data_IF_906625577139
#
_entry.id   IF_906625577139
#
_cell.length_a   1.000
_cell.length_b   1.000
_cell.length_c   1.000
_cell.angle_alpha   90.00
_cell.angle_beta   90.00
_cell.angle_gamma   90.00
#
_symmetry.space_group_name_H-M   'P 1'
#
loop_
_entity.id
_entity.type
_entity.pdbx_description
1 polymer ?
#
# COMPACT_ATOMS: atom_id res chain seq x y z
N UNK A 1 8.31 -2.72 13.86
CA UNK A 1 7.00 -2.27 13.20
C UNK A 1 7.51 -2.39 11.38
N UNK A 2 6.94 -2.66 10.37
CA UNK A 2 7.27 -2.31 9.04
C UNK A 2 5.91 -3.04 8.11
N UNK A 3 5.35 -1.79 7.17
CA UNK A 3 4.25 -2.81 6.25
C UNK A 3 5.28 -3.36 5.48
N UNK A 4 4.20 -4.50 5.10
CA UNK A 4 4.41 -5.78 3.96
C UNK A 4 3.40 -5.89 3.00
N UNK A 5 3.60 -6.51 2.13
CA UNK A 5 2.48 -6.81 1.04
C UNK A 5 2.70 -8.03 1.16
N UNK A 6 1.46 -8.83 1.20
CA UNK A 6 0.90 -9.94 0.68
C UNK A 6 -0.32 -10.43 -0.27
N UNK A 7 0.03 -11.44 -0.47
CA UNK A 7 -1.25 -12.10 -1.68
C UNK A 7 -1.12 -13.53 -1.05
N UNK A 8 -2.01 -13.86 -0.31
CA UNK A 8 -2.63 -15.04 0.22
C UNK A 8 -3.34 -16.21 -0.82
N UNK A 9 -3.70 -15.56 -2.12
CA UNK A 9 -4.39 -16.41 -2.82
C UNK A 9 -3.84 -16.77 -4.17
N UNK A 10 -3.00 -17.20 -4.44
CA UNK A 10 -2.47 -17.79 -5.60
C UNK A 10 -2.65 -18.86 -6.21
N UNK A 11 -3.40 -19.56 -7.46
CA UNK A 11 -3.11 -20.41 -8.06
C UNK A 11 -1.54 -20.93 -9.00
N UNK A 12 -1.18 -22.37 -8.95
CA UNK A 12 -0.37 -22.65 -9.62
C UNK A 12 -0.53 -23.55 -10.91
N UNK A 13 -0.27 -23.37 -12.02
CA UNK A 13 -0.24 -24.75 -13.02
C UNK A 13 -0.91 -26.18 -12.26
N UNK A 14 -0.39 -26.48 -11.37
CA UNK A 14 -1.14 -27.70 -10.46
C UNK A 14 -2.90 -27.51 -10.18
N UNK A 15 -3.17 -26.45 -10.54
CA UNK A 15 -4.98 -26.77 -10.49
C UNK A 15 -5.19 -26.37 -12.20
N UNK A 16 -6.27 -27.18 -12.29
CA UNK A 16 -6.78 -27.76 -12.81
C UNK A 16 -7.45 -26.24 -14.41
N UNK A 17 -7.79 -25.16 -13.75
CA UNK A 17 -8.26 -24.17 -14.19
C UNK A 17 -7.11 -22.94 -14.50
N UNK A 18 -5.46 -23.47 -14.23
CA UNK A 18 -4.64 -22.56 -14.46
C UNK A 18 -4.57 -22.19 -16.27
N UNK A 19 -5.00 -20.88 -16.63
CA UNK A 19 -4.95 -20.34 -17.53
C UNK A 19 -3.83 -19.90 -18.67
N UNK A 20 -2.83 -20.35 -18.29
CA UNK A 20 -1.37 -20.06 -19.21
C UNK A 20 -1.01 -21.40 -19.08
N UNK A 21 -0.07 -21.62 -20.17
CA UNK A 21 0.40 -22.81 -20.50
C UNK A 21 2.28 -22.36 -20.62
N UNK A 22 3.15 -23.34 -19.76
CA UNK A 22 4.13 -23.25 -19.41
C UNK A 22 5.13 -22.09 -18.43
N UNK A 23 3.89 -21.67 -17.81
CA UNK A 23 4.20 -21.26 -16.50
C UNK A 23 5.32 -22.11 -15.74
N UNK A 24 6.26 -21.36 -15.01
CA UNK A 24 6.97 -22.40 -14.30
C UNK A 24 6.63 -21.47 -12.75
N UNK A 25 7.24 -22.48 -11.21
CA UNK A 25 6.80 -21.47 -10.21
C UNK A 25 7.79 -20.64 -9.87
N UNK A 26 8.86 -20.69 -10.76
CA UNK A 26 10.08 -19.79 -10.79
C UNK A 26 9.42 -18.56 -11.52
N UNK A 27 8.95 -18.88 -12.08
CA UNK A 27 8.36 -17.42 -12.77
C UNK A 27 7.03 -16.52 -11.74
N UNK A 28 6.31 -17.57 -11.18
CA UNK A 28 5.32 -16.83 -10.51
C UNK A 28 6.37 -16.21 -9.17
N UNK A 29 7.37 -16.73 -8.76
CA UNK A 29 8.28 -16.47 -7.83
C UNK A 29 8.63 -14.74 -7.94
N UNK A 30 9.26 -15.00 -9.56
CA UNK A 30 9.83 -13.49 -10.23
C UNK A 30 8.93 -12.80 -9.77
N UNK A 31 7.44 -12.80 -10.74
CA UNK A 31 6.35 -12.14 -10.79
C UNK A 31 5.86 -11.52 -9.25
N UNK A 32 6.26 -12.45 -8.40
CA UNK A 32 5.73 -11.91 -7.06
C UNK A 32 6.87 -10.84 -6.44
N UNK A 33 7.92 -11.12 -6.68
CA UNK A 33 9.60 -9.84 -6.86
C UNK A 33 9.23 -9.10 -7.11
N UNK A 34 8.79 -8.53 -8.81
CA UNK A 34 8.41 -7.34 -9.05
C UNK A 34 7.31 -6.50 -9.14
N UNK A 35 6.30 -7.30 -8.29
CA UNK A 35 4.95 -7.08 -7.95
C UNK A 35 5.61 -6.64 -6.08
N UNK A 36 6.55 -6.62 -5.48
CA UNK A 36 7.22 -5.96 -4.63
C UNK A 36 6.19 -6.83 -3.00
N UNK A 37 5.59 -8.45 -3.53
CA UNK A 37 5.52 -8.75 -2.59
C UNK A 37 6.44 -9.35 -1.43
N UNK A 38 5.92 -9.27 -0.17
CA UNK A 38 6.53 -9.95 1.29
C UNK A 38 6.73 -11.45 1.54
N UNK A 39 5.28 -11.56 1.63
CA UNK A 39 4.42 -13.08 1.26
C UNK A 39 3.98 -13.79 0.01
N UNK A 40 3.76 -14.45 -0.32
CA UNK A 40 2.89 -15.08 -0.61
C UNK A 40 2.16 -16.42 -0.12
N UNK A 41 1.31 -17.04 -0.23
CA UNK A 41 0.49 -18.24 -0.37
C UNK A 41 0.28 -18.91 -1.69
N UNK A 42 0.98 -20.42 -1.86
CA UNK A 42 0.21 -21.31 -2.58
C UNK A 42 -0.96 -22.16 -2.67
N UNK A 43 -2.21 -21.83 -3.09
CA UNK A 43 -3.30 -22.20 -2.68
C UNK A 43 -4.12 -23.12 -4.01
N UNK A 44 -4.00 -24.23 -4.42
CA UNK A 44 -4.14 -24.62 -5.14
C UNK A 44 -5.47 -25.06 -5.29
N UNK A 45 -6.28 -25.41 -6.10
CA UNK A 45 -7.54 -25.85 -5.49
C UNK A 45 -7.73 -26.96 -4.94
N UNK A 46 -8.29 -27.83 -4.06
CA UNK A 46 -8.32 -28.74 -3.46
C UNK A 46 -7.09 -30.03 -3.44
N UNK A 47 -5.86 -29.10 -3.39
CA UNK A 47 -4.21 -29.99 -3.98
C UNK A 47 -3.24 -28.54 -3.06
N UNK A 48 -2.08 -29.44 -2.97
CA UNK A 48 -1.03 -28.76 -2.26
C UNK A 48 0.19 -28.85 -3.32
N UNK A 49 0.08 -29.61 -4.64
CA UNK A 49 1.16 -29.83 -5.61
C UNK A 49 1.38 -28.75 -6.31
N UNK A 50 1.43 -27.67 -6.45
CA UNK A 50 2.13 -26.52 -6.76
C UNK A 50 3.62 -26.43 -5.23
N UNK A 51 2.43 -26.52 -4.32
CA UNK A 51 3.63 -26.15 -3.39
C UNK A 51 5.10 -27.71 -3.21
N UNK A 52 4.24 -28.19 -3.73
CA UNK A 52 5.10 -29.82 -3.20
C UNK A 52 6.25 -29.89 -4.90
N UNK A 53 5.86 -29.41 -5.73
CA UNK A 53 6.57 -29.22 -6.83
C UNK A 53 7.38 -27.97 -6.65
N UNK A 54 7.12 -27.26 -6.55
CA UNK A 54 8.97 -26.48 -5.88
C UNK A 54 9.51 -26.37 -5.11
N UNK A 55 9.02 -27.20 -3.59
CA UNK A 55 10.38 -27.96 -2.95
C UNK A 55 11.05 -29.28 -3.60
N UNK A 56 10.26 -29.95 -4.32
CA UNK A 56 11.12 -31.27 -5.13
C UNK A 56 11.92 -30.95 -6.03
N UNK A 57 11.52 -29.83 -7.10
CA UNK A 57 12.78 -28.86 -7.52
C UNK A 57 13.76 -28.88 -7.35
N UNK A 58 13.48 -27.81 -6.42
CA UNK A 58 14.75 -27.54 -5.35
C UNK A 58 15.32 -28.50 -4.61
N UNK A 59 14.59 -29.56 -4.16
CA UNK A 59 15.61 -30.38 -3.66
C UNK A 59 16.36 -31.64 -4.89
N UNK A 60 15.96 -31.49 -5.73
CA UNK A 60 16.15 -32.06 -6.72
C UNK A 60 17.62 -31.35 -7.55
N UNK A 61 17.56 -30.03 -7.35
CA UNK A 61 18.85 -29.31 -7.62
C UNK A 61 19.92 -28.94 -6.54
N UNK A 62 19.64 -29.42 -5.45
CA UNK A 62 20.51 -29.19 -4.70
C UNK A 62 20.81 -30.84 -4.50
N UNK A 63 20.51 -31.30 -5.03
CA UNK A 63 21.38 -33.09 -4.77
C UNK A 63 22.12 -33.26 -5.97
N UNK A 64 21.53 -32.12 -7.07
CA UNK A 64 22.76 -32.15 -8.61
C UNK A 64 23.89 -31.43 -8.15
N UNK A 65 23.61 -30.40 -6.92
CA UNK A 65 24.56 -29.37 -6.00
C UNK A 65 25.65 -30.33 -5.80
N UNK A 66 25.01 -30.86 -4.57
CA UNK A 66 26.10 -31.84 -3.68
C UNK A 66 26.83 -33.05 -4.62
N UNK A 67 26.31 -33.91 -5.35
CA UNK A 67 26.83 -34.70 -6.36
C UNK A 67 27.90 -34.03 -7.37
N UNK A 68 28.05 -32.58 -7.14
CA UNK A 68 28.98 -31.94 -8.16
C UNK A 68 28.51 -32.42 -10.05
N UNK A 69 27.15 -32.54 -10.14
CA UNK A 69 27.13 -32.96 -11.06
C UNK A 69 25.90 -31.79 -11.38
N UNK A 70 25.35 -30.19 -11.41
CA UNK A 70 25.03 -28.99 -11.43
C UNK A 70 25.03 -29.07 -13.01
N UNK A 71 24.30 -28.37 -13.97
CA UNK A 71 24.81 -27.43 -15.26
C UNK A 71 24.63 -26.40 -15.06
N UNK A 72 25.23 -25.49 -15.78
CA UNK A 72 25.67 -24.12 -15.56
C UNK A 72 23.99 -23.22 -15.54
N UNK A 73 23.11 -23.72 -15.85
CA UNK A 73 21.53 -23.33 -16.18
C UNK A 73 20.80 -24.23 -14.98
N UNK A 74 21.24 -24.72 -14.19
CA UNK A 74 20.80 -25.44 -13.43
C UNK A 74 21.14 -24.38 -11.86
N UNK A 75 22.49 -24.61 -12.24
CA UNK A 75 23.20 -23.62 -10.80
C UNK A 75 22.45 -22.46 -10.75
N UNK A 76 22.31 -21.70 -12.26
CA UNK A 76 21.64 -20.12 -12.08
C UNK A 76 19.94 -20.61 -11.64
N UNK A 77 19.17 -21.40 -11.81
CA UNK A 77 18.09 -21.32 -11.73
C UNK A 77 17.72 -21.85 -10.01
N UNK A 78 18.76 -22.78 -9.54
CA UNK A 78 19.06 -22.78 -8.22
C UNK A 78 19.34 -21.38 -6.78
N UNK A 79 20.42 -20.66 -7.66
CA UNK A 79 20.69 -19.42 -7.00
C UNK A 79 19.44 -18.53 -7.04
N UNK A 80 18.79 -18.81 -8.48
CA UNK A 80 17.46 -17.95 -8.29
C UNK A 80 16.50 -18.05 -7.12
N UNK A 81 16.30 -19.35 -6.93
CA UNK A 81 15.61 -19.71 -6.05
C UNK A 81 15.99 -19.62 -4.98
N UNK A 82 17.25 -19.83 -4.42
CA UNK A 82 17.49 -19.07 -3.35
C UNK A 82 17.22 -17.66 -2.58
N UNK A 83 17.59 -16.98 -3.94
CA UNK A 83 17.32 -15.38 -4.01
C UNK A 83 16.06 -14.97 -3.64
N UNK A 84 15.18 -15.39 -4.26
CA UNK A 84 13.70 -15.03 -4.34
C UNK A 84 13.32 -15.68 -2.82
N UNK A 85 13.39 -16.66 -2.34
CA UNK A 85 13.17 -17.64 -1.20
C UNK A 85 13.49 -16.70 0.09
N UNK A 86 14.87 -15.91 0.05
CA UNK A 86 15.29 -15.16 0.70
C UNK A 86 14.34 -13.72 1.16
N UNK A 87 14.12 -13.02 0.16
CA UNK A 87 12.95 -12.10 0.15
C UNK A 87 11.52 -11.93 -0.07
N UNK A 88 11.07 -13.42 -0.38
CA UNK A 88 9.55 -13.78 -0.20
C UNK A 88 9.46 -14.52 0.59
N UNK A 89 8.45 -14.79 1.91
CA UNK A 89 7.89 -15.89 2.69
C UNK A 89 7.00 -16.79 1.45
N UNK A 90 7.08 -17.91 1.11
CA UNK A 90 6.59 -18.76 0.41
C UNK A 90 5.21 -19.48 1.37
N UNK A 91 4.55 -19.54 1.33
CA UNK A 91 3.59 -20.18 2.63
C UNK A 91 2.70 -21.53 1.72
N UNK A 92 2.68 -22.83 2.41
CA UNK A 92 1.42 -23.88 1.91
C UNK A 92 0.71 -23.55 2.15
N UNK A 93 -0.52 -23.86 1.34
CA UNK A 93 -2.12 -24.06 1.61
C UNK A 93 -2.34 -24.64 0.47
N UNK A 94 -4.00 -24.63 0.67
CA UNK A 94 -5.14 -24.85 -0.51
C UNK A 94 -6.53 -23.80 -0.08
N UNK A 95 -6.64 -24.22 -1.27
CA UNK A 95 -8.04 -23.47 -1.60
C UNK A 95 -9.08 -24.82 -1.85
N UNK A 96 -10.01 -24.89 -0.47
CA UNK A 96 -11.00 -26.25 -0.42
C UNK A 96 -12.53 -25.34 -0.61
N UNK A 97 -12.99 -26.36 -1.49
CA UNK A 97 -14.07 -26.44 -1.81
C UNK A 97 -15.21 -27.25 -1.36
N UNK A 98 -15.86 -26.59 -0.16
CA UNK A 98 -16.61 -27.34 0.80
C UNK A 98 -18.30 -27.40 0.17
N UNK A 99 -18.95 -27.94 1.14
CA UNK A 99 -20.37 -27.73 0.41
C UNK A 99 -21.30 -26.71 0.29
N UNK A 100 -21.91 -27.08 -1.17
CA UNK A 100 -22.54 -26.04 -1.81
C UNK A 100 -22.00 -25.01 -2.96
N UNK A 101 -20.35 -25.84 -2.99
CA UNK A 101 -19.44 -24.86 -3.46
C UNK A 101 -18.51 -23.78 -2.41
N UNK A 102 -18.51 -24.08 -1.81
CA UNK A 102 -18.26 -22.24 -1.18
C UNK A 102 -16.54 -23.03 -1.12
N UNK A 103 -16.26 -21.31 -1.20
CA UNK A 103 -14.29 -21.93 -1.50
C UNK A 103 -13.67 -21.51 -0.07
N UNK A 104 -12.84 -22.50 0.62
CA UNK A 104 -11.98 -21.91 1.95
C UNK A 104 -10.56 -21.94 1.89
N UNK A 105 -10.00 -20.84 1.87
CA UNK A 105 -8.27 -21.21 1.72
C UNK A 105 -7.79 -21.40 3.10
N UNK A 106 -6.82 -22.37 3.11
CA UNK A 106 -6.52 -22.77 4.58
C UNK A 106 -5.02 -22.64 3.65
N UNK A 107 -3.95 -21.51 5.04
CA UNK A 107 -2.86 -21.13 4.72
C UNK A 107 -2.13 -21.89 5.72
N UNK A 108 -0.82 -22.59 5.65
CA UNK A 108 -0.29 -23.49 7.20
C UNK A 108 0.95 -22.33 7.11
N UNK A 109 1.89 -22.95 8.41
CA UNK A 109 3.52 -22.61 8.61
C UNK A 109 4.04 -23.63 7.52
N UNK A 110 5.38 -22.89 6.90
CA UNK A 110 6.08 -23.61 6.08
C UNK A 110 7.00 -25.11 6.54
N UNK A 111 6.65 -25.28 7.94
CA UNK A 111 7.02 -26.66 8.26
C UNK A 111 6.14 -27.53 8.43
N UNK A 112 4.60 -27.47 7.93
CA UNK A 112 3.63 -28.32 7.36
C UNK A 112 3.97 -28.89 6.20
N UNK A 113 4.07 -30.79 6.50
CA UNK A 113 4.13 -31.57 5.28
C UNK A 113 3.13 -31.67 4.63
N UNK A 114 3.29 -31.35 3.32
CA UNK A 114 2.85 -31.64 2.34
C UNK A 114 1.87 -33.11 2.68
N UNK A 115 2.19 -34.50 3.11
CA UNK A 115 1.62 -35.41 3.64
C UNK A 115 0.60 -35.30 4.47
N UNK A 116 0.92 -34.50 5.68
CA UNK A 116 0.11 -33.95 6.30
C UNK A 116 -1.76 -33.18 5.61
N UNK A 117 -1.50 -32.37 5.13
CA UNK A 117 -2.06 -31.10 4.23
C UNK A 117 -2.62 -32.31 2.66
N UNK A 118 -2.57 -33.20 2.43
CA UNK A 118 -3.24 -34.29 1.65
C UNK A 118 -4.21 -34.86 2.56
N UNK A 119 -3.72 -35.36 3.79
CA UNK A 119 -4.60 -36.36 4.73
C UNK A 119 -6.01 -35.76 5.01
N UNK A 120 -5.47 -33.73 5.26
CA UNK A 120 -6.43 -33.20 5.74
C UNK A 120 -7.61 -32.91 4.43
N UNK A 121 -7.23 -32.84 3.20
CA UNK A 121 -8.08 -32.71 1.71
C UNK A 121 -8.65 -34.02 1.82
N UNK A 122 -8.42 -34.93 2.37
CA UNK A 122 -8.74 -36.62 2.22
C UNK A 122 -10.07 -36.54 3.25
N UNK A 123 -9.25 -35.73 4.83
CA UNK A 123 -10.33 -35.98 5.70
C UNK A 123 -11.80 -34.86 5.19
N UNK A 124 -11.62 -33.86 5.25
CA UNK A 124 -12.41 -33.23 4.18
C UNK A 124 -13.66 -33.64 3.20
N UNK A 125 -13.21 -34.87 2.93
CA UNK A 125 -13.80 -35.62 1.67
C UNK A 125 -13.76 -35.05 0.33
N UNK A 126 -12.50 -35.01 0.20
CA UNK A 126 -12.01 -34.87 -1.36
C UNK A 126 -11.09 -36.08 -1.50
N UNK A 127 -11.37 -36.65 -2.39
CA UNK A 127 -10.57 -37.50 -2.87
C UNK A 127 -10.12 -37.31 -4.26
N UNK A 128 -8.82 -38.64 -4.09
CA UNK A 128 -7.52 -38.33 -4.64
C UNK A 128 -7.39 -37.72 -5.91
N UNK A 129 -8.13 -38.79 -6.69
CA UNK A 129 -8.26 -38.32 -7.90
C UNK A 129 -8.90 -36.79 -8.38
N UNK A 130 -9.16 -36.33 -7.60
CA UNK A 130 -10.19 -34.60 -7.69
C UNK A 130 -9.03 -33.31 -7.11
N UNK A 131 -7.86 -34.21 -6.74
CA UNK A 131 -7.46 -33.17 -5.89
C UNK A 131 -6.85 -32.08 -7.69
N UNK A 132 -6.81 -30.79 -7.24
CA UNK A 132 -6.66 -29.72 -8.42
C UNK A 132 -7.83 -28.93 -9.14
N UNK A 133 -8.77 -29.99 -8.86
CA UNK A 133 -10.40 -29.50 -9.40
C UNK A 133 -10.82 -29.00 -8.14
N UNK A 134 -11.91 -27.49 -8.74
CA UNK A 134 -12.55 -27.04 -7.97
C UNK A 134 -14.11 -28.13 -7.83
N UNK A 135 -14.33 -28.86 -8.68
CA UNK A 135 -15.35 -29.82 -8.68
C UNK A 135 -15.52 -31.36 -7.95
N UNK A 136 -15.45 -31.66 -6.79
CA UNK A 136 -14.93 -32.16 -5.68
C UNK A 136 -16.00 -33.57 -5.39
N UNK A 137 -17.26 -33.11 -5.58
CA UNK A 137 -18.37 -34.11 -5.29
C UNK A 137 -19.14 -33.26 -3.98
N UNK A 138 -19.73 -34.62 -3.20
CA UNK A 138 -20.27 -34.03 -2.01
C UNK A 138 -18.78 -34.11 -0.82
N UNK A 139 -18.45 -32.54 -0.49
CA UNK A 139 -17.28 -32.62 0.93
C UNK A 139 -17.68 -32.04 1.76
N UNK A 140 -17.45 -31.58 3.16
CA UNK A 140 -17.49 -31.53 4.46
C UNK A 140 -18.17 -29.96 4.39
N UNK A 141 -19.12 -29.88 5.14
CA UNK A 141 -19.66 -28.06 5.21
C UNK A 141 -18.76 -27.46 5.78
N UNK A 142 -18.68 -26.21 5.77
CA UNK A 142 -18.12 -25.07 6.00
C UNK A 142 -18.22 -24.52 7.29
N UNK A 143 -18.59 -25.15 8.07
CA UNK A 143 -18.44 -24.78 9.61
C UNK A 143 -17.41 -25.83 10.43
N UNK A 144 -17.63 -27.14 9.99
CA UNK A 144 -16.84 -27.91 10.14
C UNK A 144 -15.35 -28.35 9.72
N UNK A 145 -15.55 -27.41 8.13
CA UNK A 145 -14.33 -27.59 7.48
C UNK A 145 -13.15 -26.66 8.70
N UNK A 146 -14.36 -25.34 9.11
CA UNK A 146 -13.02 -24.35 9.68
C UNK A 146 -12.34 -24.76 10.76
N UNK A 147 -13.12 -25.83 11.37
CA UNK A 147 -13.09 -26.20 12.97
C UNK A 147 -11.36 -27.51 12.50
N UNK A 148 -12.09 -28.36 11.69
CA UNK A 148 -10.81 -28.85 11.31
C UNK A 148 -9.48 -28.14 11.11
N UNK A 149 -9.96 -27.57 10.19
CA UNK A 149 -8.54 -26.74 9.41
C UNK A 149 -7.79 -25.66 10.71
N UNK A 150 -8.44 -25.02 11.73
CA UNK A 150 -7.83 -24.32 12.53
C UNK A 150 -7.07 -25.30 13.69
N UNK A 151 -8.05 -26.65 14.15
CA UNK A 151 -7.26 -27.27 14.93
C UNK A 151 -6.05 -27.73 14.67
N UNK A 152 -5.53 -28.15 12.92
CA UNK A 152 -4.11 -28.09 12.65
C UNK A 152 -3.16 -27.15 12.58
N UNK A 153 -3.57 -26.10 12.98
CA UNK A 153 -2.66 -24.56 12.79
C UNK A 153 -3.05 -23.93 11.95
N UNK A 154 -4.14 -23.84 10.45
CA UNK A 154 -4.07 -23.34 9.56
C UNK A 154 -4.86 -21.84 9.50
N UNK A 155 -4.00 -20.72 9.07
CA UNK A 155 -5.05 -19.57 8.86
C UNK A 155 -5.93 -19.47 8.29
N UNK A 156 -6.96 -19.64 8.53
CA UNK A 156 -8.47 -20.26 7.54
C UNK A 156 -9.21 -18.77 7.27
N UNK A 157 -9.65 -18.92 5.81
CA UNK A 157 -9.46 -17.50 5.00
C UNK A 157 -11.28 -17.43 4.34
N UNK A 158 -11.54 -16.74 4.66
CA UNK A 158 -12.86 -17.14 3.73
C UNK A 158 -12.62 -16.32 2.09
N UNK A 159 -12.91 -17.94 1.38
CA UNK A 159 -12.39 -16.88 -0.59
C UNK A 159 -13.24 -15.95 -0.88
N UNK A 160 -12.27 -14.93 -1.47
CA UNK A 160 -13.75 -14.44 -2.11
C UNK A 160 -14.80 -13.85 -1.92
N UNK A 161 -15.54 -13.69 -0.46
CA UNK A 161 -17.13 -13.80 0.42
C UNK A 161 -17.96 -13.29 -0.35
N UNK A 162 -17.86 -12.04 -1.18
CA UNK A 162 -18.48 -11.28 -1.72
C UNK A 162 -18.80 -12.05 -3.74
N UNK A 163 -18.32 -13.38 -3.69
CA UNK A 163 -18.78 -13.62 -5.08
C UNK A 163 -19.30 -14.75 -5.28
N UNK A 164 -19.50 -15.45 -6.18
CA UNK A 164 -20.78 -16.91 -6.36
C UNK A 164 -20.35 -17.63 -5.47
N UNK A 165 -18.74 -18.07 -5.14
CA UNK A 165 -18.45 -19.73 -4.49
C UNK A 165 -17.72 -18.89 -2.98
N UNK A 166 -18.43 -17.86 -2.93
CA UNK A 166 -18.20 -16.56 -1.53
C UNK A 166 -19.24 -17.20 -0.48
N UNK A 167 -18.41 -17.74 0.69
CA UNK A 167 -19.58 -17.48 1.55
C UNK A 167 -20.31 -16.75 2.52
N UNK A 168 -20.45 -15.76 1.28
CA UNK A 168 -21.91 -14.66 2.03
C UNK A 168 -22.33 -14.77 1.15
N UNK A 169 -22.68 -15.75 0.36
CA UNK A 169 -23.67 -15.97 -0.38
C UNK A 169 -24.50 -15.32 -1.63
N UNK A 170 -23.83 -14.49 -2.26
CA UNK A 170 -24.38 -13.24 -2.58
C UNK A 170 -24.93 -13.98 -3.63
N UNK A 171 -26.28 -12.99 -3.78
CA UNK A 171 -27.21 -13.52 -4.88
C UNK A 171 -28.65 -14.39 -4.79
N UNK A 172 -27.98 -15.08 -3.57
CA UNK A 172 -29.11 -16.51 -3.17
C UNK A 172 -30.05 -15.60 -2.28
N UNK A 173 -31.29 -15.97 -2.22
CA UNK A 173 -32.22 -15.46 -1.68
C UNK A 173 -32.67 -16.52 -0.20
N UNK A 174 -31.25 -16.77 0.33
CA UNK A 174 -31.81 -18.33 1.61
C UNK A 174 -30.63 -17.33 2.63
N UNK A 175 -30.80 -17.74 3.84
CA UNK A 175 -29.61 -18.49 4.87
C UNK A 175 -28.99 -16.76 5.46
N UNK A 176 -29.72 -15.52 5.98
CA UNK A 176 -29.61 -14.68 6.57
C UNK A 176 -28.54 -15.11 8.08
N UNK A 177 -29.22 -16.15 9.00
CA UNK A 177 -28.58 -16.79 9.70
C UNK A 177 -27.41 -18.11 9.28
N UNK A 178 -27.39 -18.45 8.07
CA UNK A 178 -26.51 -19.33 7.62
C UNK A 178 -24.90 -18.47 7.22
N UNK A 179 -25.42 -17.30 6.32
CA UNK A 179 -24.29 -16.09 6.38
C UNK A 179 -23.74 -15.70 7.36
N UNK A 180 -24.37 -15.24 8.62
CA UNK A 180 -23.88 -14.69 9.65
C UNK A 180 -22.97 -16.33 10.74
N UNK A 181 -23.58 -17.12 10.26
CA UNK A 181 -22.74 -18.25 11.19
C UNK A 181 -21.49 -18.48 10.14
N UNK A 182 -21.39 -18.70 8.82
CA UNK A 182 -20.35 -19.25 8.28
C UNK A 182 -19.08 -17.59 8.15
N UNK A 183 -19.46 -16.51 8.34
CA UNK A 183 -19.21 -15.17 8.74
C UNK A 183 -18.71 -14.81 10.13
N UNK A 184 -18.83 -15.07 10.99
CA UNK A 184 -18.72 -14.74 12.48
C UNK A 184 -18.19 -16.18 12.88
N UNK A 185 -17.83 -17.10 12.38
CA UNK A 185 -17.57 -18.52 12.96
C UNK A 185 -16.03 -18.28 13.91
N UNK A 186 -15.53 -18.71 15.36
CA UNK A 186 -14.76 -18.67 15.85
C UNK A 186 -13.29 -19.11 15.33
N UNK A 187 -13.50 -20.18 14.09
CA UNK A 187 -12.30 -21.05 13.91
C UNK A 187 -11.97 -19.91 12.74
N UNK A 188 -13.23 -19.31 12.31
CA UNK A 188 -12.31 -18.32 10.74
C UNK A 188 -11.83 -16.94 10.83
N UNK A 189 -10.53 -16.71 10.40
CA UNK A 189 -9.92 -15.43 10.84
C UNK A 189 -9.99 -14.25 10.32
N UNK A 190 -10.25 -14.79 8.77
CA UNK A 190 -10.22 -13.64 7.66
C UNK A 190 -11.19 -13.62 6.72
N UNK A 191 -11.64 -12.33 5.81
CA UNK A 191 -12.33 -12.55 4.98
C UNK A 191 -11.63 -12.14 3.67
N UNK A 192 -11.38 -12.80 2.93
CA UNK A 192 -10.89 -12.52 1.63
C UNK A 192 -12.68 -11.68 0.41
N UNK A 193 -12.16 -10.41 0.71
CA UNK A 193 -12.97 -9.47 -0.46
C UNK A 193 -12.48 -8.88 -1.71
N UNK A 194 -13.33 -8.62 -2.48
CA UNK A 194 -12.94 -8.44 -3.76
C UNK A 194 -13.04 -6.83 -4.28
N UNK A 195 -13.86 -6.17 -3.13
CA UNK A 195 -14.21 -4.56 -2.90
C UNK A 195 -14.30 -3.78 -2.23
N UNK A 196 -12.44 -3.89 -1.78
CA UNK A 196 -11.94 -2.98 -0.74
C UNK A 196 -11.51 -1.65 -1.55
N UNK A 197 -11.61 -1.40 -2.60
CA UNK A 197 -10.80 -0.38 -3.36
C UNK A 197 -12.13 -0.24 -4.52
N UNK A 198 -12.13 1.41 -4.77
CA UNK A 198 -11.14 2.35 -4.24
C UNK A 198 -11.82 2.59 -2.59
N UNK A 199 -10.82 3.32 -1.82
CA UNK A 199 -11.22 3.54 -0.56
C UNK A 199 -12.38 4.02 -0.17
N UNK A 200 -12.52 4.73 -1.33
CA UNK A 200 -13.91 5.32 -0.89
C UNK A 200 -15.38 4.64 -1.33
N UNK A 201 -15.33 3.89 -1.75
CA UNK A 201 -16.58 2.51 -1.78
C UNK A 201 -17.22 2.59 -0.58
N UNK A 202 -18.38 3.16 0.09
CA UNK A 202 -18.79 3.50 1.09
C UNK A 202 -20.45 2.16 0.76
N UNK A 203 -20.29 1.63 -0.09
CA UNK A 203 -21.09 -0.36 0.07
C UNK A 203 -19.92 -1.04 0.28
N UNK A 204 -18.71 -1.16 0.54
CA UNK A 204 -18.05 -2.24 0.25
C UNK A 204 -18.05 -2.87 1.76
N UNK A 205 -17.96 -4.67 1.06
CA UNK A 205 -18.52 -5.62 1.85
C UNK A 205 -17.97 -5.26 3.34
N UNK A 206 -16.90 -4.97 3.52
CA UNK A 206 -15.77 -5.01 5.02
C UNK A 206 -16.74 -3.99 5.42
N UNK A 207 -17.08 -2.94 5.55
CA UNK A 207 -18.52 -2.38 6.69
C UNK A 207 -19.23 -3.17 6.87
N UNK A 208 -19.90 -3.97 6.57
CA UNK A 208 -20.66 -4.85 7.02
C UNK A 208 -20.40 -5.98 8.46
N UNK A 209 -18.72 -6.01 8.15
CA UNK A 209 -18.02 -7.01 9.14
C UNK A 209 -16.65 -6.10 10.20
N UNK A 210 -17.37 -4.62 10.21
CA UNK A 210 -16.71 -3.87 11.30
C UNK A 210 -17.15 -4.04 12.38
N UNK A 211 -18.44 -4.98 12.95
CA UNK A 211 -18.44 -5.02 14.06
C UNK A 211 -19.65 -4.29 14.76
N UNK A 212 -19.86 -3.07 14.01
CA UNK A 212 -21.17 -2.19 14.15
C UNK A 212 -22.29 -2.82 13.64
N UNK A 213 -22.75 -3.93 13.52
CA UNK A 213 -24.07 -4.42 13.44
C UNK A 213 -24.09 -5.70 13.93
N UNK A 214 -25.56 -5.47 15.03
CA UNK A 214 -25.84 -6.34 15.93
C UNK A 214 -25.65 -7.68 15.71
N UNK A 215 -26.25 -7.63 13.99
CA UNK A 215 -26.19 -9.16 13.74
C UNK A 215 -24.99 -10.08 13.31
N UNK A 216 -23.52 -8.76 13.29
CA UNK A 216 -22.11 -9.05 12.51
C UNK A 216 -21.23 -8.62 14.24
N UNK A 217 -21.24 -8.62 14.92
CA UNK A 217 -20.85 -8.04 16.51
C UNK A 217 -19.46 -8.55 16.09
N UNK A 218 -19.00 -9.99 15.51
CA UNK A 218 -17.45 -9.68 15.62
C UNK A 218 -17.12 -9.16 14.58
N UNK A 219 -16.08 -8.19 15.15
CA UNK A 219 -15.09 -7.45 14.23
C UNK A 219 -14.34 -8.28 13.03
N UNK A 220 -14.22 -8.19 11.71
CA UNK A 220 -13.10 -9.21 11.26
C UNK A 220 -11.98 -8.50 10.22
N UNK A 221 -10.92 -9.14 10.30
CA UNK A 221 -10.45 -9.05 9.45
C UNK A 221 -10.73 -8.55 7.77
N UNK A 222 -10.64 -7.94 6.89
CA UNK A 222 -11.00 -8.35 5.19
C UNK A 222 -9.63 -8.03 4.20
N UNK A 223 -9.42 -8.59 4.09
CA UNK A 223 -8.11 -8.38 2.62
C UNK A 223 -8.58 -8.49 1.39
N UNK A 224 -7.46 -8.07 0.64
CA UNK A 224 -7.82 -8.97 -0.89
C UNK A 224 -6.69 -10.15 -0.88
N UNK A 225 -7.04 -11.42 -1.29
CA UNK A 225 -5.94 -11.63 -2.76
C UNK A 225 -5.97 -11.41 -4.58
N UNK A 226 -5.23 -12.29 -4.95
CA UNK A 226 -5.26 -11.66 -6.69
C UNK A 226 -6.20 -13.05 -7.46
N UNK A 227 -6.39 -13.99 -6.42
CA UNK A 227 -7.30 -14.95 -6.77
C UNK A 227 -6.74 -15.87 -8.57
N UNK A 228 -5.26 -15.28 -8.55
CA UNK A 228 -4.43 -15.82 -9.78
C UNK A 228 -4.36 -16.68 -10.38
N UNK A 229 -5.09 -16.94 -11.17
CA UNK A 229 -5.16 -18.03 -12.49
C UNK A 229 -4.05 -18.13 -13.37
N UNK A 230 -3.30 -16.75 -13.15
CA UNK A 230 -2.66 -16.59 -14.44
C UNK A 230 -0.96 -15.56 -14.18
N UNK A 231 0.08 -15.29 -14.76
CA UNK A 231 0.76 -15.09 -14.26
C UNK A 231 0.68 -13.05 -14.58
N UNK A 232 0.18 -12.73 -15.28
CA UNK A 232 -0.01 -11.34 -15.94
C UNK A 232 -1.60 -11.06 -16.14
N UNK A 233 -1.79 -9.98 -15.49
CA UNK A 233 -3.97 -9.52 -15.82
C UNK A 233 -4.00 -9.48 -17.44
N UNK A 234 -5.41 -10.12 -17.68
CA UNK A 234 -5.51 -10.12 -18.97
C UNK A 234 -5.93 -8.58 -18.79
N UNK A 235 -5.71 -8.47 -20.11
CA UNK A 235 -5.97 -6.85 -21.30
C UNK A 235 -7.29 -6.91 -21.82
N UNK A 236 -7.89 -8.09 -21.83
CA UNK A 236 -8.90 -8.16 -22.64
C UNK A 236 -10.10 -8.35 -21.70
N UNK A 237 -10.19 -8.94 -20.39
CA UNK A 237 -10.80 -9.57 -19.31
C UNK A 237 -10.16 -8.53 -17.99
N UNK A 238 -10.51 -7.34 -17.72
CA UNK A 238 -9.96 -7.09 -16.88
C UNK A 238 -9.93 -7.77 -15.55
N UNK A 239 -11.29 -8.23 -15.26
CA UNK A 239 -11.02 -9.37 -14.02
C UNK A 239 -10.70 -10.95 -13.98
N UNK A 240 -9.75 -10.54 -14.94
CA UNK A 240 -8.72 -11.82 -14.57
C UNK A 240 -7.39 -11.44 -13.75
N UNK A 241 -7.05 -11.45 -13.24
CA UNK A 241 -5.60 -10.64 -12.34
C UNK A 241 -5.14 -11.84 -12.20
N UNK A 242 -3.84 -11.33 -12.80
CA UNK A 242 -2.39 -11.82 -12.16
C UNK A 242 -1.86 -12.34 -10.98
N UNK A 243 -0.71 -12.72 -10.65
CA UNK A 243 -0.17 -12.76 -9.32
C UNK A 243 0.29 -11.08 -8.60
N UNK A 244 -0.23 -11.05 -7.58
CA UNK A 244 -0.07 -9.59 -6.95
C UNK A 244 -0.95 -8.44 -7.59
N UNK A 245 -1.59 -8.92 -8.15
CA UNK A 245 -2.68 -7.64 -8.94
C UNK A 245 -3.50 -6.76 -7.90
N UNK A 246 -3.24 -7.74 -6.92
CA UNK A 246 -4.32 -7.31 -5.62
C UNK A 246 -4.03 -7.47 -4.57
N UNK A 247 -2.63 -7.02 -4.02
CA UNK A 247 -2.11 -7.39 -3.02
C UNK A 247 -2.84 -6.49 -1.44
N UNK A 248 -2.52 -7.58 -0.49
CA UNK A 248 -3.09 -6.70 0.64
C UNK A 248 -1.83 -5.65 1.79
N UNK A 249 -1.34 -4.77 2.05
CA UNK A 249 -0.73 -4.53 3.39
C UNK A 249 -0.86 -5.34 4.74
N UNK A 250 -0.32 -5.15 5.35
CA UNK A 250 -0.55 -5.72 6.43
C UNK A 250 1.15 -5.13 7.54
N UNK A 251 0.67 -4.40 8.74
CA UNK A 251 1.61 -3.90 9.37
C UNK A 251 2.12 -5.36 10.43
N UNK A 252 3.42 -5.61 10.70
CA UNK A 252 4.15 -6.28 10.84
C UNK A 252 5.64 -6.51 11.95
N UNK A 253 6.11 -6.83 12.96
CA UNK A 253 7.06 -6.74 13.67
C UNK A 253 8.27 -7.54 12.68
N UNK A 254 7.78 -8.86 12.19
CA UNK A 254 8.31 -9.20 11.47
C UNK A 254 7.35 -10.10 10.46
N UNK A 255 8.29 -10.86 9.00
CA UNK A 255 7.13 -10.93 8.21
C UNK A 255 7.50 -12.77 8.25
N UNK A 256 6.16 -13.46 9.12
CA UNK A 256 6.70 -14.56 9.34
C UNK A 256 5.04 -15.24 9.53
N UNK A 257 4.52 -16.74 9.12
CA UNK A 257 3.26 -17.10 9.68
C UNK A 257 2.71 -17.27 10.68
N UNK A 258 3.49 -16.61 11.92
CA UNK A 258 2.96 -16.93 12.85
C UNK A 258 2.37 -15.24 13.57
N UNK A 259 3.23 -14.23 13.43
CA UNK A 259 3.14 -12.97 13.01
C UNK A 259 1.66 -12.56 12.39
N UNK A 260 1.69 -13.19 10.83
CA UNK A 260 0.51 -13.19 10.48
C UNK A 260 -0.66 -14.05 10.93
N UNK A 261 -0.60 -14.98 11.78
CA UNK A 261 -1.67 -15.97 12.16
C UNK A 261 -1.73 -14.51 13.69
N UNK A 262 -1.21 -14.62 14.36
CA UNK A 262 -1.29 -13.46 15.35
C UNK A 262 -1.89 -12.00 14.99
N UNK A 263 -1.52 -11.47 14.25
CA UNK A 263 -2.19 -10.33 13.69
C UNK A 263 -3.89 -10.78 13.18
N UNK A 264 -4.40 -11.46 12.34
CA UNK A 264 -5.46 -11.52 12.04
C UNK A 264 -6.45 -12.79 13.10
N UNK A 265 -5.59 -13.32 14.09
CA UNK A 265 -6.74 -13.76 15.43
C UNK A 265 -7.04 -12.59 16.45
N UNK A 266 -6.04 -11.34 16.33
CA UNK A 266 -6.38 -10.51 17.20
C UNK A 266 -6.73 -9.25 16.55
N UNK A 267 -7.06 -7.82 17.69
CA UNK A 267 -8.11 -7.02 17.05
C UNK A 267 -6.83 -5.86 16.45
N UNK A 268 -6.03 -6.03 15.85
CA UNK A 268 -5.45 -5.23 15.10
C UNK A 268 -5.65 -4.76 14.19
N UNK A 269 -6.45 -4.05 14.01
CA UNK A 269 -7.87 -4.24 12.42
C UNK A 269 -7.17 -2.62 11.59
N UNK A 270 -6.39 -1.66 11.98
CA UNK A 270 -5.57 -0.87 11.63
C UNK A 270 -4.04 -1.41 11.15
N UNK A 271 -3.75 -2.58 11.48
CA UNK A 271 -2.89 -3.03 10.40
C UNK A 271 -2.70 -3.58 9.30
N UNK A 272 -4.09 -3.87 8.88
CA UNK A 272 -4.34 -4.02 7.69
C UNK A 272 -4.74 -3.30 6.65
N UNK A 273 -4.48 -3.22 5.27
CA UNK A 273 -4.94 -2.58 4.29
C UNK A 273 -4.87 -2.94 2.95
N UNK A 274 -6.03 -2.33 1.90
CA UNK A 274 -5.50 -3.03 0.71
C UNK A 274 -4.78 -1.86 0.28
N UNK A 275 -3.99 -2.50 -0.99
CA UNK A 275 -2.32 -1.88 -1.58
C UNK A 275 -3.46 -1.26 -2.34
N UNK A 276 -3.42 -0.27 -2.26
CA UNK A 276 -3.57 0.87 -3.87
C UNK A 276 -1.73 1.25 -4.41
N UNK A 277 -1.71 0.91 -5.13
CA UNK A 277 -0.42 0.91 -6.54
C UNK A 277 -0.79 2.67 -6.69
N UNK A 278 0.34 3.50 -6.38
CA UNK A 278 0.61 4.36 -7.00
C UNK A 278 -0.12 4.75 -8.20
N UNK A 279 -0.95 5.78 -8.84
CA UNK A 279 -1.25 6.00 -9.87
C UNK A 279 -0.04 5.93 -11.24
N UNK A 280 0.00 5.34 -12.25
CA UNK A 280 0.51 5.04 -13.33
C UNK A 280 1.10 6.04 -13.67
N UNK A 281 -0.07 7.45 -13.51
CA UNK A 281 0.23 8.40 -14.21
C UNK A 281 0.63 9.56 -13.09
N UNK A 282 2.15 9.80 -13.23
CA UNK A 282 2.71 10.66 -12.63
C UNK A 282 1.42 12.43 -12.23
N UNK A 283 0.63 12.69 -12.99
CA UNK A 283 0.09 13.94 -12.77
C UNK A 283 -0.84 13.41 -11.27
N UNK A 284 -2.08 12.36 -11.71
CA UNK A 284 -2.27 11.97 -10.57
C UNK A 284 -1.78 11.50 -9.22
N UNK A 285 -0.22 10.79 -9.40
CA UNK A 285 0.46 10.64 -8.44
C UNK A 285 0.79 11.75 -7.55
N UNK A 286 0.93 12.98 -8.61
CA UNK A 286 1.41 14.25 -8.08
C UNK A 286 0.26 15.33 -6.90
N UNK A 287 -1.18 14.88 -7.97
CA UNK A 287 -2.32 15.47 -6.93
C UNK A 287 -3.02 14.79 -5.45
N UNK A 288 -1.96 13.10 -5.51
CA UNK A 288 -2.62 12.75 -4.06
C UNK A 288 -1.40 13.49 -2.88
N UNK A 289 -0.19 14.24 -2.97
CA UNK A 289 0.95 14.94 -2.25
C UNK A 289 0.11 16.41 -2.26
N UNK A 290 -0.68 16.38 -2.93
CA UNK A 290 -0.99 18.18 -3.37
C UNK A 290 0.33 19.23 -3.29
N UNK A 291 -0.16 20.65 -3.14
CA UNK A 291 0.87 21.44 -3.15
C UNK A 291 2.07 20.77 -2.13
N UNK A 292 3.49 21.26 -2.70
CA UNK A 292 4.14 20.89 -1.57
C UNK A 292 5.87 21.86 -1.98
N UNK A 293 6.77 21.85 -1.06
CA UNK A 293 7.91 22.72 -1.44
C UNK A 293 8.33 22.83 -2.61
N UNK A 294 8.26 21.57 -3.35
CA UNK A 294 9.00 21.55 -5.02
C UNK A 294 7.69 21.20 -5.80
N UNK A 295 6.49 21.18 -5.48
CA UNK A 295 5.51 21.29 -6.54
C UNK A 295 3.89 22.35 -6.57
N UNK A 296 3.27 22.57 -7.55
CA UNK A 296 2.42 23.51 -7.68
C UNK A 296 1.47 23.09 -8.33
N UNK A 297 0.20 23.49 -8.42
CA UNK A 297 -0.91 23.25 -9.49
C UNK A 297 -1.60 24.20 -10.17
N UNK A 298 -2.05 24.77 -11.49
CA UNK A 298 -3.01 25.54 -11.83
C UNK A 298 -3.86 24.94 -12.93
N UNK A 299 -4.95 25.26 -12.93
CA UNK A 299 -6.13 24.81 -13.44
C UNK A 299 -5.82 25.49 -15.20
N UNK A 300 -5.53 26.32 -14.94
CA UNK A 300 -5.29 27.04 -16.42
C UNK A 300 -4.36 28.55 -16.30
N UNK A 301 -3.97 29.09 -17.39
CA UNK A 301 -3.12 29.87 -17.70
C UNK A 301 -3.28 31.20 -19.23
N UNK A 302 -4.89 30.89 -19.17
CA UNK A 302 -5.49 31.48 -20.37
C UNK A 302 -5.47 33.02 -20.44
N UNK A 303 -5.49 33.93 -19.11
CA UNK A 303 -5.12 35.17 -18.94
C UNK A 303 -3.74 35.69 -18.46
N UNK A 304 -3.23 36.81 -19.22
CA UNK A 304 -2.08 37.59 -18.83
C UNK A 304 -2.05 37.68 -16.90
N UNK A 305 -3.64 37.54 -16.20
CA UNK A 305 -3.38 37.17 -14.77
C UNK A 305 -2.48 36.48 -13.78
N UNK A 306 -3.48 34.61 -14.79
CA UNK A 306 -2.96 33.37 -14.40
C UNK A 306 -1.41 33.19 -14.69
N UNK A 307 -1.39 33.52 -15.88
CA UNK A 307 0.25 33.60 -16.64
C UNK A 307 1.43 34.17 -15.53
N UNK A 308 0.61 35.56 -14.77
CA UNK A 308 1.74 35.64 -13.73
C UNK A 308 1.62 35.38 -12.67
N UNK A 309 0.28 34.13 -12.56
CA UNK A 309 1.00 33.59 -11.31
C UNK A 309 1.69 32.38 -11.12
N UNK A 310 1.65 31.40 -12.45
CA UNK A 310 2.67 30.86 -13.11
C UNK A 310 4.23 31.22 -13.05
N UNK A 311 4.24 32.19 -13.41
CA UNK A 311 5.78 33.07 -13.39
C UNK A 311 6.26 33.21 -12.18
N UNK A 312 5.48 33.72 -11.13
CA UNK A 312 5.78 34.26 -9.43
C UNK A 312 6.26 32.79 -9.25
N UNK A 313 5.62 31.55 -9.36
CA UNK A 313 6.05 30.10 -8.76
C UNK A 313 7.49 29.58 -9.59
N UNK A 314 7.40 30.52 -10.83
CA UNK A 314 8.69 30.12 -11.54
C UNK A 314 9.98 30.88 -10.71
N UNK A 315 9.94 31.96 -10.02
CA UNK A 315 10.69 32.34 -9.70
C UNK A 315 11.11 32.30 -8.43
N UNK A 316 10.07 31.49 -7.34
CA UNK A 316 9.90 31.04 -6.08
C UNK A 316 10.67 29.47 -6.04
N UNK A 317 10.31 29.22 -6.94
CA UNK A 317 11.27 27.73 -7.10
C UNK A 317 12.67 28.05 -7.12
N UNK A 318 13.08 28.87 -8.33
CA UNK A 318 14.00 29.06 -9.11
C UNK A 318 14.99 29.65 -7.54
N UNK A 319 14.42 30.86 -6.89
CA UNK A 319 15.04 31.07 -5.70
C UNK A 319 15.44 30.07 -4.47
N UNK A 320 14.16 28.79 -4.51
CA UNK A 320 14.08 27.94 -3.75
C UNK A 320 15.21 26.39 -3.66
N UNK A 321 14.84 25.51 -3.88
CA UNK A 321 15.02 24.08 -4.28
C UNK A 321 14.87 23.64 -5.42
N UNK A 322 14.30 24.63 -6.45
CA UNK A 322 13.61 24.35 -7.96
C UNK A 322 12.26 23.67 -7.86
N UNK A 323 11.70 22.97 -8.52
CA UNK A 323 10.35 22.29 -8.35
C UNK A 323 9.26 22.17 -9.73
N UNK A 324 8.60 21.70 -9.85
CA UNK A 324 7.64 21.25 -11.07
C UNK A 324 5.96 21.96 -10.40
N UNK A 325 5.84 22.83 -11.77
CA UNK A 325 4.41 23.40 -11.70
C UNK A 325 3.72 22.52 -12.82
N UNK A 326 2.38 21.74 -12.07
CA UNK A 326 1.10 21.41 -13.31
C UNK A 326 0.42 22.30 -14.01
N UNK A 327 0.42 22.36 -15.02
CA UNK A 327 -0.84 23.49 -15.14
C UNK A 327 -1.94 22.73 -16.20
N UNK A 328 -3.08 22.98 -15.94
CA UNK A 328 -4.15 21.93 -16.65
C UNK A 328 -4.60 21.19 -15.93
N UNK A 329 -4.54 21.38 -14.26
CA UNK A 329 -4.67 20.54 -13.26
C UNK A 329 -5.23 21.31 -12.07
N UNK A 330 -6.03 20.64 -11.04
CA UNK A 330 -5.97 21.50 -9.95
C UNK A 330 -5.24 20.65 -8.71
N UNK A 331 -4.63 20.64 -7.83
CA UNK A 331 -3.97 19.95 -6.73
C UNK A 331 -5.42 19.33 -5.92
N UNK A 332 -6.70 19.25 -6.35
CA UNK A 332 -7.50 18.41 -5.69
C UNK A 332 -7.89 17.32 -6.40
N UNK A 333 -7.86 16.30 -5.77
CA UNK A 333 -8.25 14.73 -6.61
C UNK A 333 -9.94 14.96 -7.02
N UNK A 334 -10.59 15.61 -6.25
CA UNK A 334 -12.25 15.28 -6.29
C UNK A 334 -12.58 16.28 -7.90
N UNK A 335 -11.57 17.18 -8.18
CA UNK A 335 -11.63 17.64 -9.44
C UNK A 335 -11.52 17.19 -10.38
N UNK A 336 -12.16 17.43 -11.63
CA UNK A 336 -11.62 16.97 -13.20
C UNK A 336 -10.50 17.74 -13.37
N UNK A 337 -9.71 16.82 -13.89
CA UNK A 337 -8.70 17.55 -15.19
C UNK A 337 -9.60 18.07 -15.96
N UNK A 338 -8.97 19.83 -15.51
CA UNK A 338 -9.51 20.95 -16.79
C UNK A 338 -8.52 20.42 -18.14
N UNK A 339 -7.72 20.12 -18.35
CA UNK A 339 -6.95 20.16 -19.58
C UNK A 339 -6.08 21.51 -20.28
N UNK A 340 -5.31 21.62 -21.40
CA UNK A 340 -5.29 22.59 -21.83
C UNK A 340 -5.24 22.40 -23.51
N UNK A 341 -5.93 23.66 -24.34
CA UNK A 341 -6.29 23.18 -25.62
C UNK A 341 -5.54 23.48 -26.54
N UNK A 342 -4.20 24.51 -26.59
CA UNK A 342 -3.41 24.26 -26.98
C UNK A 342 -2.07 24.53 -26.20
N UNK A 343 -1.42 23.39 -26.11
CA UNK A 343 0.00 23.36 -25.08
C UNK A 343 1.25 24.66 -26.11
N UNK A 344 1.07 24.03 -27.13
CA UNK A 344 2.46 24.81 -28.00
C UNK A 344 2.38 25.77 -27.92
N UNK A 345 1.16 26.55 -28.17
CA UNK A 345 1.50 28.17 -27.93
C UNK A 345 1.53 28.98 -27.04
N UNK A 346 0.71 27.82 -25.69
CA UNK A 346 0.97 28.02 -24.37
C UNK A 346 2.31 28.20 -23.87
N UNK A 347 3.18 27.14 -24.29
CA UNK A 347 4.37 26.62 -24.33
C UNK A 347 5.74 28.09 -24.81
N UNK A 348 5.27 28.10 -26.18
CA UNK A 348 5.94 29.89 -26.42
C UNK A 348 6.14 30.90 -25.46
N UNK A 349 4.55 31.40 -25.53
CA UNK A 349 4.19 32.32 -24.65
C UNK A 349 4.56 32.43 -23.21
N UNK A 350 4.93 31.10 -22.46
CA UNK A 350 5.64 31.03 -21.28
C UNK A 350 7.11 31.26 -21.54
N UNK A 351 7.64 30.42 -22.56
CA UNK A 351 9.05 30.50 -22.51
C UNK A 351 9.65 31.93 -23.08
N UNK A 352 8.52 32.70 -23.61
CA UNK A 352 8.73 34.45 -23.99
C UNK A 352 8.68 34.89 -22.78
N UNK A 353 7.67 34.69 -22.10
CA UNK A 353 7.31 35.67 -20.63
C UNK A 353 8.39 35.57 -19.58
N UNK A 354 9.02 33.61 -19.48
CA UNK A 354 10.06 33.76 -18.82
C UNK A 354 11.76 34.74 -19.20
N UNK A 355 11.26 34.23 -20.16
CA UNK A 355 12.67 34.97 -20.81
C UNK A 355 12.75 36.33 -20.67
N UNK A 356 11.92 37.32 -21.01
CA UNK A 356 11.41 38.58 -21.06
C UNK A 356 11.61 39.48 -19.58
N UNK A 357 10.92 38.28 -18.81
CA UNK A 357 10.50 39.15 -17.52
C UNK A 357 10.94 38.76 -16.02
N UNK A 358 11.73 37.56 -16.18
CA UNK A 358 12.77 36.98 -15.24
C UNK A 358 14.46 37.24 -15.08
N UNK A 359 14.67 38.08 -14.46
CA UNK A 359 15.86 38.38 -14.03
C UNK A 359 16.93 38.10 -12.71
N UNK A 360 18.07 37.48 -13.10
CA UNK A 360 18.80 36.99 -13.76
C UNK A 360 17.71 35.49 -14.28
N UNK A 361 18.29 35.51 -15.35
CA UNK A 361 17.55 34.20 -16.26
C UNK A 361 17.61 33.23 -15.91
N UNK A 362 16.13 32.41 -15.80
CA UNK A 362 16.00 30.91 -15.04
C UNK A 362 16.06 29.89 -15.96
N UNK A 363 16.60 28.84 -15.43
CA UNK A 363 16.15 27.28 -16.66
C UNK A 363 15.10 26.88 -16.38
N UNK A 364 14.14 26.30 -17.09
CA UNK A 364 12.69 26.04 -17.44
C UNK A 364 12.96 24.95 -18.30
N UNK A 365 11.88 23.86 -18.15
CA UNK A 365 12.08 22.49 -19.02
C UNK A 365 10.77 22.55 -18.96
N UNK A 366 9.93 22.34 -20.61
CA UNK A 366 8.67 22.30 -20.43
C UNK A 366 8.03 20.83 -21.31
N UNK A 367 7.52 19.86 -20.92
CA UNK A 367 7.29 18.82 -20.98
C UNK A 367 5.04 18.63 -21.10
N UNK A 368 4.99 18.25 -22.09
CA UNK A 368 3.52 18.12 -22.30
C UNK A 368 3.06 16.70 -21.69
N UNK A 369 2.33 16.26 -20.96
CA UNK A 369 1.40 15.18 -20.60
C UNK A 369 0.13 14.86 -20.82
N UNK A 370 -0.35 13.67 -21.13
CA UNK A 370 -2.13 13.62 -21.18
C UNK A 370 -1.93 12.36 -20.05
N UNK A 371 -3.18 12.98 -19.34
CA UNK A 371 -3.61 12.69 -18.01
C UNK A 371 -5.13 12.39 -17.93
N UNK A 372 -5.71 11.23 -17.99
CA UNK A 372 -7.63 11.24 -18.25
C UNK A 372 -7.74 11.27 -19.91
N UNK A 373 -7.07 11.30 -20.60
CA UNK A 373 -7.18 11.82 -22.03
C UNK A 373 -7.27 13.51 -22.36
N UNK A 374 -6.85 13.88 -21.14
CA UNK A 374 -6.35 15.41 -21.36
C UNK A 374 -5.03 15.87 -21.69
N UNK A 375 -4.57 16.78 -21.97
CA UNK A 375 -2.95 17.28 -22.27
C UNK A 375 -3.20 18.30 -21.04
N UNK A 376 -1.98 18.39 -20.14
CA UNK A 376 -0.98 18.79 -19.46
C UNK A 376 0.46 19.24 -19.73
N UNK A 377 0.80 20.52 -19.05
CA UNK A 377 1.93 21.53 -19.41
C UNK A 377 2.85 20.93 -17.78
N UNK A 378 3.58 20.19 -17.86
CA UNK A 378 5.11 20.31 -16.67
C UNK A 378 6.33 21.44 -16.97
N UNK A 379 5.81 21.77 -16.16
CA UNK A 379 7.10 23.15 -16.14
C UNK A 379 7.83 22.90 -14.76
N UNK A 380 9.23 22.15 -15.38
CA UNK A 380 10.87 22.46 -14.45
C UNK A 380 11.56 23.21 -14.22
N UNK A 381 11.52 23.65 -13.00
CA UNK A 381 12.11 24.71 -12.99
C UNK A 381 13.76 24.18 -11.69
N UNK A 382 14.87 24.18 -12.54
CA UNK A 382 15.71 24.11 -11.66
C UNK A 382 16.52 24.94 -10.57
N UNK A 383 16.95 24.86 -10.06
CA UNK A 383 17.41 25.90 -8.66
C UNK A 383 18.58 26.61 -9.57
N UNK A 384 18.14 28.06 -9.06
CA UNK A 384 19.14 28.91 -9.59
C UNK A 384 20.10 29.26 -9.41
N UNK A 385 21.25 29.43 -9.58
CA UNK A 385 22.81 29.68 -9.48
C UNK A 385 23.19 31.14 -9.05
N UNK A 386 22.18 32.25 -9.64
CA UNK A 386 21.97 33.30 -9.35
C UNK A 386 21.29 34.29 -8.80
N UNK A 387 21.15 33.39 -7.36
CA UNK A 387 20.15 34.01 -6.80
C UNK A 387 20.59 35.74 -6.57
N UNK A 388 18.92 36.18 -5.61
CA UNK A 388 17.78 36.34 -6.01
C UNK A 388 17.41 36.92 -7.63
N UNK A 389 16.80 35.86 -8.20
CA UNK A 389 15.81 35.86 -9.60
C UNK A 389 14.49 36.68 -9.11
N UNK A 390 14.30 37.64 -9.79
CA UNK A 390 13.10 38.65 -9.91
C UNK A 390 12.27 38.65 -10.91
N UNK A 391 11.15 39.37 -11.00
CA UNK A 391 10.38 38.90 -11.84
C UNK A 391 9.38 40.54 -11.75
N UNK A 392 9.81 41.32 -12.79
CA UNK A 392 8.69 42.68 -13.45
C UNK A 392 7.21 42.84 -14.45
N UNK A 393 6.57 43.68 -13.39
CA UNK A 393 6.07 44.17 -12.19
C UNK A 393 5.94 42.97 -11.51
N UNK A 394 6.71 42.60 -9.94
CA UNK A 394 6.62 41.63 -9.45
C UNK A 394 7.24 41.21 -7.92
N UNK A 395 8.62 41.52 -8.03
CA UNK A 395 9.34 41.62 -6.96
C UNK A 395 10.43 39.71 -6.75
N UNK A 396 11.31 39.63 -5.63
CA UNK A 396 11.74 38.58 -5.70
C UNK A 396 10.23 37.68 -5.20
N UNK A 397 10.37 36.24 -5.10
CA UNK A 397 9.32 35.18 -4.26
C UNK A 397 10.37 34.18 -3.74
N UNK A 398 9.74 33.45 -3.00
CA UNK A 398 10.82 31.97 -2.39
C UNK A 398 9.10 31.20 -1.84
N UNK A 399 9.82 29.62 -1.77
CA UNK A 399 8.57 28.91 -1.85
C UNK A 399 8.45 28.73 -0.35
N UNK A 400 7.75 29.01 0.38
CA UNK A 400 7.57 27.94 1.97
C UNK A 400 6.15 27.26 1.92
N UNK A 401 7.18 25.90 1.97
CA UNK A 401 6.25 24.86 2.02
C UNK A 401 5.47 24.85 1.00
N UNK A 402 3.98 25.16 1.14
CA UNK A 402 3.02 25.00 -0.03
C UNK A 402 2.47 26.15 -0.27
N UNK A 403 3.40 27.24 0.07
CA UNK A 403 3.08 28.54 -1.16
C UNK A 403 3.50 29.25 -1.41
N UNK A 404 3.88 30.17 -2.58
CA UNK A 404 4.69 31.09 -3.29
C UNK A 404 4.63 32.82 -2.23
N UNK A 405 5.73 32.95 -1.76
CA UNK A 405 5.74 34.44 -1.21
C UNK A 405 6.62 35.22 -1.12
N UNK A 406 5.91 36.84 -1.03
CA UNK A 406 7.03 37.51 -1.25
C UNK A 406 8.43 37.52 -0.35
N UNK A 407 9.95 37.47 -0.95
CA UNK A 407 11.06 37.02 0.22
C UNK A 407 10.88 38.62 0.93
N UNK A 408 11.20 38.51 2.19
CA UNK A 408 11.85 39.00 3.29
C UNK A 408 12.82 39.69 2.77
N UNK A 409 13.17 40.90 3.65
CA UNK A 409 14.69 41.57 3.81
C UNK A 409 15.42 40.44 3.77
N UNK A 410 15.55 39.51 4.82
CA UNK A 410 16.13 38.48 5.48
C UNK A 410 16.63 37.47 4.55
N UNK A 411 15.66 37.00 3.66
CA UNK A 411 15.84 36.25 2.73
C UNK A 411 16.50 36.81 1.81
N UNK A 412 16.28 37.73 0.91
CA UNK A 412 16.90 38.35 0.16
C UNK A 412 18.58 38.59 0.38
N UNK A 413 18.70 39.11 1.77
CA UNK A 413 20.03 39.06 2.06
C UNK A 413 20.75 37.47 2.25
N UNK A 414 19.99 36.59 2.58
CA UNK A 414 21.20 35.00 2.62
C UNK A 414 20.85 34.45 1.07
N UNK A 415 19.79 35.00 0.03
CA UNK A 415 20.19 34.80 -1.18
C UNK A 415 21.37 35.43 -1.24
N UNK A 416 21.64 36.40 -1.52
CA UNK A 416 22.86 37.22 -1.91
C UNK A 416 24.14 36.84 -1.14
N UNK A 417 24.31 36.72 -0.22
CA UNK A 417 25.53 36.60 0.65
C UNK A 417 25.93 34.81 0.51
N UNK A 418 25.01 34.17 -0.11
CA UNK A 418 25.62 33.04 -0.54
C UNK A 418 25.54 32.03 0.21
N UNK A 419 24.73 32.03 1.53
CA UNK A 419 24.44 31.05 3.06
C UNK A 419 26.34 31.38 3.46
N UNK A 420 26.88 32.91 3.69
CA UNK A 420 28.11 32.79 4.45
C UNK A 420 27.15 32.73 5.68
N UNK A 421 27.33 32.04 6.61
CA UNK A 421 27.31 32.24 7.98
C UNK A 421 27.77 33.67 8.77
N UNK A 422 27.30 34.38 8.58
CA UNK A 422 27.29 35.70 9.75
C UNK A 422 27.53 35.25 11.25
N UNK A 423 28.87 34.72 11.36
CA UNK A 423 28.57 34.38 13.03
C UNK A 423 27.93 35.59 13.79
N UNK A 424 26.97 34.87 14.33
CA UNK A 424 25.76 35.34 15.22
C UNK A 424 27.03 35.64 16.55
N UNK A 425 26.77 37.13 16.55
CA UNK A 425 27.49 37.42 17.76
C UNK A 425 27.29 36.90 18.96
N UNK A 426 27.89 35.98 19.75
CA UNK A 426 27.33 35.34 20.95
C UNK A 426 27.34 36.20 21.95
N UNK A 427 26.48 36.71 22.24
CA UNK A 427 26.25 37.74 23.88
C UNK A 427 26.91 37.21 24.62
N UNK A 428 27.99 37.98 25.20
CA UNK A 428 28.59 37.93 26.27
C UNK A 428 27.96 37.53 27.39
N UNK A 429 28.30 36.42 28.09
CA UNK A 429 27.65 36.39 29.48
C UNK A 429 28.15 36.74 30.86
N UNK A 430 26.55 36.84 30.98
CA UNK A 430 26.38 38.46 32.04
C UNK A 430 26.74 37.28 33.08
N UNK A 431 27.28 38.09 33.93
CA UNK A 431 28.07 37.66 35.48
C UNK A 431 27.13 36.92 36.55
N UNK A 432 27.46 35.98 36.88
CA UNK A 432 26.50 35.41 37.66
C UNK A 432 26.47 36.16 39.33
N UNK A 433 24.78 36.11 39.30
CA UNK A 433 24.30 36.80 40.67
C UNK A 433 24.52 35.91 41.84
N UNK A 434 25.15 36.34 42.60
CA UNK A 434 25.07 35.63 44.05
C UNK A 434 23.84 35.10 44.29
N UNK A 435 24.18 33.97 44.90
CA UNK A 435 23.20 33.04 45.38
C UNK A 435 22.76 33.34 47.25
N UNK A 436 21.55 33.49 47.60
CA UNK A 436 21.76 34.24 49.02
C UNK A 436 21.67 32.92 49.25
N UNK A 437 22.50 33.27 51.14
CA UNK A 437 22.76 32.13 51.68
C UNK A 437 21.65 31.30 52.54
N UNK A 438 21.57 30.28 52.60
CA UNK A 438 20.10 29.63 53.62
C UNK A 438 19.83 30.27 55.38
N UNK A 439 18.70 31.42 55.22
CA UNK A 439 17.93 31.44 56.33
C UNK A 439 17.34 29.73 57.15
N UNK A 440 18.42 30.27 58.39
CA UNK A 440 17.67 29.22 59.51
C UNK A 440 16.31 29.10 59.64
N UNK A 441 15.86 27.85 60.17
CA UNK A 441 14.67 27.85 60.40
C UNK A 441 14.54 28.05 61.98
N UNK A 442 12.68 28.54 61.56
CA UNK A 442 11.64 29.09 62.66
C UNK A 442 10.19 28.72 62.60
N UNK A 443 9.86 28.03 63.25
CA UNK A 443 8.50 27.35 63.24
C UNK A 443 7.31 28.55 63.15
N UNK A 444 6.26 29.02 63.06
CA UNK A 444 5.50 29.73 63.48
C UNK A 444 3.95 28.81 63.10
N UNK A 445 3.29 28.86 64.66
CA UNK A 445 1.85 27.92 64.51
C UNK A 445 1.21 28.61 63.83
N UNK A 446 -0.04 27.86 62.79
CA UNK A 446 -1.24 28.72 62.66
C UNK A 446 -2.53 28.61 63.80
N UNK A 447 -3.42 29.72 63.39
CA UNK A 447 -4.28 29.98 64.68
C UNK A 447 -5.80 28.63 64.17
N UNK A 448 -6.35 28.35 65.26
CA UNK A 448 -7.23 27.26 65.45
C UNK A 448 -8.51 27.36 64.96
N UNK A 449 -9.25 26.79 64.51
CA UNK A 449 -10.74 26.86 63.70
C UNK A 449 -11.62 26.15 65.16
N UNK A 450 -12.38 26.76 65.74
CA UNK A 450 -13.38 26.87 66.75
C UNK A 450 -14.24 26.62 66.13
N UNK A 451 -15.11 25.43 66.61
CA UNK A 451 -16.24 24.59 66.89
C UNK A 451 -17.77 25.34 67.64
N UNK A 452 -18.79 24.67 67.04
CA UNK A 452 -19.72 24.75 68.16
C UNK A 452 -21.39 25.67 67.36
N UNK A 453 -22.09 25.04 67.42
CA UNK A 453 -23.14 23.67 67.68
C UNK A 453 -24.73 24.33 67.30
N UNK A 454 -25.99 23.11 67.48
CA UNK A 454 -26.46 23.47 66.51
C UNK A 454 -28.01 23.67 66.78
N UNK A 455 -28.93 22.98 65.97
CA UNK A 455 -30.38 22.65 66.40
C UNK A 455 -31.27 24.02 67.04
N UNK A 456 -32.58 23.96 66.56
CA UNK A 456 -33.14 22.98 66.97
C UNK A 456 -34.13 22.56 65.28
#
# INVERSE_FOLDING_TARGET
MTWRRIDLHIHTPASSDYQQSGVSILDILRRAEDRGLDAIALTDHNSVRGYAGLWREIEDLEMLEYLKRLEPGEAERLAEYRRLLKRTLVLPGFEFTAQFGFHIIAVFPEATTVRLMEHLLLLLGVPEDRFGSGEVGATTDVLRAYEILAGHGALVIGAHVNSTHGIAMQGLRFGGQTKIAYTQDPHLHVLEVTDLLPVTNRRSTARFFSGAKTEYPRRMHCIQGSDAHRLEQDLLRESNLGVGDRPTEVLLPEMSFAALKELFAGSGFDRTRAFTAPPSDPVKAARLEGNTAHQVFHESAATKRSQGVVLRDVVAFANSGGGTIYLGVSASEKRAIAGLDDISLLTEELSRDVAAQITPPVEVTFESIVSDGKPILLITVTPGTHKPHAIAPGGIFVRRETESAQATRDEIVQMVTGGATMPVATPLPTPPVPLPAPANGRVRRGPASTAGDPAP
#
